data_IF_122680173912
#
_entry.id   IF_122680173912
#
_cell.length_a   1.000
_cell.length_b   1.000
_cell.length_c   1.000
_cell.angle_alpha   90.00
_cell.angle_beta   90.00
_cell.angle_gamma   90.00
#
_symmetry.space_group_name_H-M   'P 1'
#
loop_
_entity.id
_entity.type
_entity.pdbx_description
1 polymer ?
#
# COMPACT_ATOMS: atom_id res chain seq x y z
N UNK A 1 0.63 -0.72 -27.86
CA UNK A 1 0.89 -2.55 -27.39
C UNK A 1 -0.15 -2.77 -26.11
N UNK A 2 -0.14 -2.41 -25.02
CA UNK A 2 -0.30 -2.80 -23.62
C UNK A 2 -2.01 -2.92 -23.45
N UNK A 3 -2.33 -1.99 -24.03
CA UNK A 3 -3.97 -1.58 -23.93
C UNK A 3 -4.71 -2.04 -25.15
N UNK A 4 -4.12 -2.40 -26.26
CA UNK A 4 -4.47 -3.07 -27.39
C UNK A 4 -4.46 -4.69 -27.95
N UNK A 5 -3.74 -5.53 -26.68
CA UNK A 5 -3.03 -6.82 -27.04
C UNK A 5 -3.11 -7.60 -25.88
N UNK A 6 -2.11 -6.65 -24.62
CA UNK A 6 -2.13 -7.72 -23.62
C UNK A 6 -2.67 -6.31 -22.42
N UNK A 7 -3.73 -6.96 -22.16
CA UNK A 7 -4.44 -5.83 -20.64
C UNK A 7 -3.48 -6.26 -19.35
N UNK A 8 -3.25 -5.47 -18.72
CA UNK A 8 -3.20 -5.49 -17.27
C UNK A 8 -4.09 -6.24 -16.70
N UNK A 9 -3.78 -7.36 -15.78
CA UNK A 9 -4.41 -8.13 -14.77
C UNK A 9 -4.52 -7.46 -13.11
N UNK A 10 -3.65 -6.44 -13.25
CA UNK A 10 -3.34 -5.75 -11.62
C UNK A 10 -2.91 -4.52 -12.23
N UNK A 11 -3.02 -2.97 -11.29
CA UNK A 11 -2.48 -2.07 -11.89
C UNK A 11 -1.97 -1.67 -10.40
N UNK A 12 -0.72 -1.21 -9.94
CA UNK A 12 0.20 -0.49 -8.70
C UNK A 12 0.28 0.89 -9.22
N UNK A 13 -0.31 1.82 -8.35
CA UNK A 13 0.01 2.77 -8.44
C UNK A 13 1.02 3.57 -7.01
N UNK A 14 1.49 4.51 -7.29
CA UNK A 14 2.74 4.32 -6.02
C UNK A 14 2.64 6.32 -5.84
N UNK A 15 4.08 6.80 -5.44
CA UNK A 15 4.02 8.30 -5.69
C UNK A 15 3.23 9.38 -6.71
N UNK A 16 2.35 9.79 -6.44
CA UNK A 16 1.56 10.54 -7.81
C UNK A 16 1.52 11.96 -7.04
N UNK A 17 2.34 13.38 -7.66
CA UNK A 17 2.32 14.25 -6.70
C UNK A 17 1.52 15.49 -7.12
N UNK A 18 1.10 15.30 -8.59
CA UNK A 18 0.38 16.14 -9.70
C UNK A 18 -1.30 15.96 -9.37
N UNK A 19 -2.14 17.59 -9.07
CA UNK A 19 -3.22 17.22 -9.81
C UNK A 19 -3.49 16.60 -11.14
N UNK A 20 -3.05 17.04 -12.08
CA UNK A 20 -3.16 17.02 -13.54
C UNK A 20 -2.92 15.45 -13.35
N UNK A 21 -2.15 15.11 -13.19
CA UNK A 21 -1.25 13.79 -13.43
C UNK A 21 -2.43 12.66 -12.42
N UNK A 22 -2.87 12.94 -11.46
CA UNK A 22 -4.03 12.07 -10.81
C UNK A 22 -5.34 12.27 -11.33
N UNK A 23 -5.72 12.95 -11.99
CA UNK A 23 -6.67 13.06 -12.81
C UNK A 23 -6.84 12.14 -14.20
N UNK A 24 -5.72 12.47 -14.35
CA UNK A 24 -5.55 11.85 -15.83
C UNK A 24 -5.05 9.85 -16.18
N UNK A 25 -4.41 9.74 -14.15
CA UNK A 25 -4.34 8.34 -14.29
C UNK A 25 -5.96 7.49 -13.65
N UNK A 26 -6.52 8.39 -13.21
CA UNK A 26 -8.19 8.52 -12.63
C UNK A 26 -9.31 8.29 -14.48
N UNK A 27 -8.98 8.78 -15.00
CA UNK A 27 -9.60 8.93 -16.45
C UNK A 27 -8.98 7.90 -16.90
N UNK A 28 -7.75 7.58 -17.23
CA UNK A 28 -7.07 6.37 -17.75
C UNK A 28 -8.03 4.86 -17.05
N UNK A 29 -7.80 4.69 -16.14
CA UNK A 29 -8.59 3.72 -14.95
C UNK A 29 -9.62 3.33 -15.58
N UNK A 30 -10.80 4.63 -15.59
CA UNK A 30 -11.94 4.33 -16.16
C UNK A 30 -12.09 3.92 -17.02
N UNK A 31 -11.95 4.71 -18.57
CA UNK A 31 -11.65 4.23 -19.38
C UNK A 31 -11.32 3.37 -20.16
N UNK A 32 -10.33 2.52 -19.71
CA UNK A 32 -9.63 1.13 -19.69
C UNK A 32 -10.44 0.68 -18.76
N UNK A 33 -11.69 0.91 -18.13
CA UNK A 33 -12.18 -0.35 -17.09
C UNK A 33 -11.48 -1.28 -16.26
N UNK A 34 -9.48 -1.00 -16.23
CA UNK A 34 -8.57 -1.44 -15.06
C UNK A 34 -9.64 -1.94 -13.64
N UNK A 35 -8.71 -2.88 -13.27
CA UNK A 35 -9.38 -4.15 -12.15
C UNK A 35 -7.78 -4.28 -11.52
N UNK A 36 -8.30 -4.66 -10.09
CA UNK A 36 -6.63 -5.20 -9.15
C UNK A 36 -6.47 -3.97 -8.86
N UNK A 37 -6.94 -2.89 -8.68
CA UNK A 37 -5.98 -1.43 -8.54
C UNK A 37 -5.52 -1.25 -7.24
N UNK A 38 -4.14 -1.39 -6.63
CA UNK A 38 -3.80 -0.83 -5.70
C UNK A 38 -2.79 -0.28 -5.42
N UNK A 39 -3.38 1.21 -4.47
CA UNK A 39 -2.88 2.56 -4.52
C UNK A 39 -2.02 2.38 -3.17
N UNK A 40 -0.93 2.84 -3.11
CA UNK A 40 -0.09 3.23 -2.29
C UNK A 40 0.09 4.87 -1.90
N UNK A 41 -0.90 5.42 -1.38
CA UNK A 41 -0.98 7.01 -1.34
C UNK A 41 0.51 7.57 -0.28
N UNK A 42 1.11 7.54 -0.88
CA UNK A 42 2.42 8.55 -1.04
C UNK A 42 2.24 9.92 -0.84
N UNK A 43 2.08 10.39 0.89
CA UNK A 43 1.68 11.54 1.05
C UNK A 43 2.63 12.38 1.61
N UNK A 44 3.68 11.35 2.37
CA UNK A 44 4.59 11.99 3.40
C UNK A 44 6.06 10.95 3.43
N UNK A 45 6.99 11.80 3.53
CA UNK A 45 8.19 11.09 3.00
C UNK A 45 8.33 10.57 4.96
N UNK A 46 9.20 9.56 4.91
CA UNK A 46 9.81 8.76 6.23
C UNK A 46 10.36 9.74 6.89
N UNK A 47 10.79 11.31 6.72
CA UNK A 47 11.37 12.27 7.04
C UNK A 47 10.10 12.80 7.61
N UNK A 48 9.20 12.87 7.47
CA UNK A 48 8.01 13.45 7.81
C UNK A 48 7.28 14.68 6.70
N UNK A 49 8.65 14.96 6.14
CA UNK A 49 7.81 15.93 4.92
C UNK A 49 6.89 15.41 3.97
N UNK A 50 5.87 16.68 3.97
CA UNK A 50 4.74 16.37 2.96
C UNK A 50 5.38 16.39 1.12
N UNK A 51 5.04 15.32 0.55
CA UNK A 51 4.85 15.13 -0.71
C UNK A 51 4.32 15.57 -1.32
N UNK A 52 3.47 15.58 -1.76
CA UNK A 52 1.89 16.13 -1.73
C UNK A 52 0.74 17.36 -1.77
N UNK A 53 1.17 18.00 -2.94
CA UNK A 53 0.33 19.20 -2.33
C UNK A 53 -1.29 19.13 -1.90
N UNK A 54 -1.77 20.55 -1.05
CA UNK A 54 -2.94 20.07 -0.50
C UNK A 54 -3.88 19.82 -1.55
N UNK A 55 -4.21 20.48 -2.88
CA UNK A 55 -5.74 20.73 -3.81
C UNK A 55 -4.65 18.98 -4.35
N UNK A 56 -3.81 18.60 -4.94
CA UNK A 56 -3.48 17.05 -5.55
C UNK A 56 -4.05 16.02 -4.26
N UNK A 57 -3.63 15.88 -3.01
CA UNK A 57 -4.38 15.16 -1.96
C UNK A 57 -6.03 15.22 -1.86
N UNK A 58 -6.38 16.36 -2.20
CA UNK A 58 -8.00 16.16 -2.71
C UNK A 58 -8.63 15.62 -3.69
N UNK A 59 -7.60 15.63 -4.86
CA UNK A 59 -8.31 15.25 -5.81
C UNK A 59 -7.91 13.71 -5.72
N UNK A 60 -6.92 13.13 -4.97
CA UNK A 60 -6.07 11.70 -4.09
C UNK A 60 -7.48 10.85 -4.14
N UNK A 61 -7.97 11.47 -2.81
CA UNK A 61 -8.78 11.32 -2.08
C UNK A 61 -10.57 11.05 -3.13
N UNK A 62 -10.82 12.22 -3.85
CA UNK A 62 -11.80 12.41 -3.98
C UNK A 62 -12.18 11.72 -5.48
N UNK A 63 -11.04 10.83 -6.47
CA UNK A 63 -10.77 10.47 -7.85
C UNK A 63 -10.39 8.92 -7.73
N UNK A 64 -8.71 9.23 -7.27
CA UNK A 64 -8.13 7.70 -7.32
C UNK A 64 -8.53 6.37 -6.04
N UNK A 65 -8.38 7.45 -4.80
CA UNK A 65 -8.61 6.45 -3.81
C UNK A 65 -10.09 5.63 -3.84
N UNK A 66 -11.13 6.70 -4.39
CA UNK A 66 -12.46 5.49 -4.99
C UNK A 66 -12.47 4.34 -6.15
N UNK A 67 -11.54 4.75 -7.01
CA UNK A 67 -11.43 3.86 -7.74
C UNK A 67 -10.50 2.41 -7.24
N UNK A 68 -10.01 2.40 -6.90
CA UNK A 68 -8.81 1.12 -5.35
C UNK A 68 -9.76 0.08 -5.30
N UNK A 69 -9.00 -0.73 -5.66
CA UNK A 69 -9.53 -1.99 -4.59
C UNK A 69 -8.75 -2.54 -3.28
N UNK A 70 -7.73 -2.03 -3.19
CA UNK A 70 -6.48 -1.86 -1.91
C UNK A 70 -6.34 -0.80 -1.69
N UNK A 71 -5.86 0.17 -1.09
CA UNK A 71 -4.96 1.36 -0.58
C UNK A 71 -4.51 0.99 0.66
N UNK A 72 -2.90 1.06 0.86
CA UNK A 72 -1.40 0.87 1.74
C UNK A 72 -1.33 2.00 3.01
N UNK A 73 -1.83 2.77 3.31
CA UNK A 73 -1.62 3.34 3.70
C UNK A 73 -0.84 3.24 4.77
N UNK A 74 0.58 3.86 5.24
CA UNK A 74 1.48 4.01 6.67
C UNK A 74 0.82 5.24 7.67
N UNK A 75 1.03 4.63 8.97
CA UNK A 75 0.31 5.57 10.08
C UNK A 75 0.24 7.15 9.77
N UNK A 76 1.02 7.87 9.11
CA UNK A 76 1.09 9.39 9.31
C UNK A 76 0.43 9.59 7.88
N UNK A 77 0.62 8.57 6.98
CA UNK A 77 -0.51 8.89 6.21
C UNK A 77 -2.20 8.30 6.30
N UNK A 78 -2.56 7.30 7.42
CA UNK A 78 -4.03 7.63 7.97
C UNK A 78 -4.51 8.27 8.70
N UNK A 79 -2.71 9.27 9.79
CA UNK A 79 -3.43 10.19 10.28
C UNK A 79 -4.01 11.54 9.52
N UNK A 80 -2.95 11.86 8.28
CA UNK A 80 -3.49 12.77 7.47
C UNK A 80 -5.09 12.68 6.36
N UNK A 81 -4.90 11.06 6.55
CA UNK A 81 -6.29 10.44 5.50
C UNK A 81 -7.50 10.61 6.72
N UNK A 82 -7.01 10.81 7.89
CA UNK A 82 -8.77 10.25 9.06
C UNK A 82 -8.66 11.96 9.69
N UNK A 83 -7.76 12.25 10.04
CA UNK A 83 -7.01 13.65 11.00
C UNK A 83 -7.04 13.38 12.65
N UNK A 84 -7.44 11.74 12.41
CA UNK A 84 -6.77 11.05 13.88
C UNK A 84 -5.53 10.82 14.09
N UNK A 85 -5.11 10.63 15.47
CA UNK A 85 -3.83 10.53 15.79
C UNK A 85 -4.13 8.66 16.10
N UNK A 86 -3.24 8.23 15.50
CA UNK A 86 -2.90 6.89 15.49
C UNK A 86 -1.95 6.00 16.15
N UNK A 87 -1.98 6.15 17.58
CA UNK A 87 -1.14 5.28 18.62
C UNK A 87 -1.23 4.50 19.16
N UNK A 88 -2.28 3.23 19.09
CA UNK A 88 -2.78 1.89 19.72
C UNK A 88 -3.37 1.26 18.43
N UNK A 89 -3.44 -0.18 18.72
CA UNK A 89 -4.28 -1.05 17.67
C UNK A 89 -5.67 -0.42 17.79
N UNK A 90 -6.46 -0.37 18.83
CA UNK A 90 -8.09 0.65 18.75
C UNK A 90 -7.69 1.53 17.67
N UNK A 91 -7.02 2.51 18.09
CA UNK A 91 -6.84 4.03 17.07
C UNK A 91 -6.81 3.53 16.00
N UNK A 92 -5.83 2.42 15.65
CA UNK A 92 -5.62 1.35 13.76
C UNK A 92 -6.76 1.12 13.23
N UNK A 93 -7.76 0.62 14.14
CA UNK A 93 -9.10 0.15 13.61
C UNK A 93 -9.85 0.99 13.15
N UNK A 94 -9.96 1.91 14.40
CA UNK A 94 -11.22 2.94 14.39
C UNK A 94 -10.37 3.64 12.78
N UNK A 95 -9.58 4.03 12.66
CA UNK A 95 -8.80 4.99 11.32
C UNK A 95 -9.12 4.15 10.06
N UNK A 96 -8.73 2.84 9.80
CA UNK A 96 -9.17 1.78 8.95
C UNK A 96 -10.45 2.27 8.69
N UNK A 97 -11.22 1.58 9.71
CA UNK A 97 -12.46 1.62 9.31
C UNK A 97 -13.55 2.90 9.09
N UNK A 98 -12.78 3.87 9.33
CA UNK A 98 -13.05 5.32 8.84
C UNK A 98 -12.68 6.00 7.79
N UNK A 99 -11.54 5.06 6.70
CA UNK A 99 -11.12 5.46 5.80
C UNK A 99 -12.05 4.80 4.59
N UNK A 100 -12.40 3.22 5.22
CA UNK A 100 -13.39 2.18 4.78
C UNK A 100 -14.53 3.03 4.35
N UNK A 101 -15.01 3.54 5.18
CA UNK A 101 -16.42 4.11 5.23
C UNK A 101 -16.42 5.32 4.67
N UNK A 102 -15.66 5.99 4.63
CA UNK A 102 -15.58 7.61 3.68
C UNK A 102 -15.40 7.17 2.34
N UNK A 103 -14.74 5.98 2.01
CA UNK A 103 -14.69 5.74 0.43
C UNK A 103 -16.00 5.03 -0.08
N UNK A 104 -16.38 4.18 0.57
CA UNK A 104 -17.92 3.48 0.58
C UNK A 104 -18.91 4.68 0.42
N UNK A 105 -18.79 5.96 1.18
CA UNK A 105 -20.16 6.51 1.29
C UNK A 105 -19.94 7.55 -0.25
N UNK A 106 -18.62 7.52 -0.92
CA UNK A 106 -18.15 8.16 -2.29
C UNK A 106 -18.22 6.86 -3.52
N UNK A 107 -18.56 5.92 -3.17
CA UNK A 107 -19.18 4.81 -4.17
C UNK A 107 -17.98 4.25 -4.33
N UNK A 108 -16.54 4.06 -3.50
CA UNK A 108 -15.44 3.67 -3.62
C UNK A 108 -15.76 1.58 -2.70
N UNK A 109 -14.94 1.21 -2.77
CA UNK A 109 -15.01 -0.29 -2.58
C UNK A 109 -13.77 -1.03 -1.71
N UNK A 110 -12.94 -0.11 -1.63
CA UNK A 110 -11.61 -0.39 -1.03
C UNK A 110 -11.13 -1.04 0.18
N UNK A 111 -10.20 -2.24 -0.09
CA UNK A 111 -10.11 -2.94 1.49
C UNK A 111 -8.66 -1.58 1.68
N UNK A 112 -8.48 -1.26 3.12
CA UNK A 112 -7.46 -0.79 3.72
C UNK A 112 -6.68 -0.85 4.21
N UNK A 113 -5.44 -0.90 3.97
CA UNK A 113 -4.49 -1.72 4.83
C UNK A 113 -4.18 -0.83 5.89
N UNK A 114 -3.97 -0.61 6.94
CA UNK A 114 -2.73 0.42 7.49
C UNK A 114 -1.54 -0.37 7.91
N UNK A 115 -0.54 0.08 7.43
CA UNK A 115 1.00 0.17 7.60
C UNK A 115 1.69 0.03 9.16
N UNK A 116 1.60 -0.92 10.22
CA UNK A 116 1.79 -0.55 11.04
C UNK A 116 3.60 -0.69 11.82
N UNK A 117 4.23 -0.68 10.44
CA UNK A 117 5.75 -1.11 10.44
C UNK A 117 6.68 -0.09 11.34
N UNK A 118 6.02 1.16 11.90
CA UNK A 118 6.37 2.36 12.29
C UNK A 118 5.94 2.02 13.56
N UNK A 119 5.35 1.38 14.01
CA UNK A 119 5.24 1.00 15.76
C UNK A 119 5.86 0.62 16.22
N UNK A 120 6.92 0.94 17.69
CA UNK A 120 7.88 0.86 18.40
C UNK A 120 8.14 -0.84 18.64
N UNK A 121 7.05 -1.18 18.71
CA UNK A 121 6.94 -2.84 19.59
C UNK A 121 6.62 -3.93 18.49
N UNK A 122 5.96 -3.63 17.52
CA UNK A 122 5.37 -4.55 16.63
C UNK A 122 5.07 -3.98 15.24
N UNK A 123 5.72 -5.20 14.33
CA UNK A 123 5.01 -5.24 12.70
C UNK A 123 3.80 -5.19 12.28
N UNK A 124 2.26 -5.45 13.05
CA UNK A 124 1.40 -5.37 12.31
C UNK A 124 0.74 -4.68 11.67
N UNK A 125 0.15 -5.00 10.86
CA UNK A 125 -0.32 -4.70 10.12
C UNK A 125 -2.09 -4.31 10.04
N UNK A 126 -3.19 -3.56 9.76
CA UNK A 126 -4.57 -3.39 9.96
C UNK A 126 -5.06 -3.45 8.66
N UNK A 127 -5.73 -4.63 8.42
CA UNK A 127 -6.53 -4.83 7.06
C UNK A 127 -7.95 -4.23 7.64
N UNK A 128 -8.60 -3.62 6.90
CA UNK A 128 -9.97 -3.63 6.96
C UNK A 128 -10.65 -3.92 5.54
N UNK A 129 -10.89 -5.17 5.59
CA UNK A 129 -12.08 -5.36 4.27
C UNK A 129 -13.48 -5.91 4.43
N UNK A 130 -14.73 -5.34 3.73
CA UNK A 130 -16.12 -5.44 3.97
C UNK A 130 -15.91 -4.84 5.42
N UNK A 131 -15.61 -3.92 5.84
CA UNK A 131 -16.30 -3.16 6.74
C UNK A 131 -15.31 -4.49 8.57
N UNK A 132 -14.80 -5.38 8.29
CA UNK A 132 -14.09 -6.36 8.89
C UNK A 132 -12.81 -6.12 9.34
N UNK A 133 -12.18 -6.05 10.36
CA UNK A 133 -10.92 -6.02 10.61
C UNK A 133 -10.38 -7.15 10.29
N UNK A 134 -9.10 -7.47 10.13
CA UNK A 134 -8.10 -8.38 9.89
C UNK A 134 -6.80 -8.17 10.26
N UNK A 135 -6.16 -8.63 12.04
CA UNK A 135 -4.60 -8.28 11.99
C UNK A 135 -3.79 -9.58 11.41
N UNK A 136 -2.64 -8.67 10.51
CA UNK A 136 -1.52 -9.70 9.78
C UNK A 136 -0.58 -9.25 10.70
N UNK A 137 -0.24 -10.13 11.61
CA UNK A 137 1.35 -10.03 12.46
C UNK A 137 1.84 -9.93 11.54
N UNK A 138 2.88 -9.21 12.11
CA UNK A 138 4.63 -9.09 11.71
C UNK A 138 5.41 -9.27 12.74
N UNK A 139 6.35 -9.91 12.20
CA UNK A 139 7.86 -9.84 12.89
C UNK A 139 8.27 -8.56 12.64
N UNK A 140 8.94 -8.15 13.32
CA UNK A 140 10.31 -6.90 13.14
C UNK A 140 11.40 -7.16 13.45
N UNK A 141 11.53 -7.08 11.69
CA UNK A 141 13.45 -7.56 11.18
C UNK A 141 14.07 -6.48 10.90
N UNK A 142 15.13 -6.63 12.08
CA UNK A 142 16.10 -5.44 12.27
C UNK A 142 16.88 -5.58 11.61
N UNK A 143 16.72 -4.25 10.57
CA UNK A 143 17.40 -4.38 8.91
C UNK A 143 17.39 -3.01 8.59
N UNK A 144 18.49 -2.42 8.49
CA UNK A 144 18.60 -1.12 7.87
C UNK A 144 18.39 -0.99 6.74
N UNK A 145 17.99 -1.98 5.80
CA UNK A 145 17.58 -1.89 4.64
C UNK A 145 16.10 -1.88 4.55
N UNK A 146 15.33 -0.57 4.83
CA UNK A 146 14.18 -0.63 4.54
C UNK A 146 13.58 0.12 3.58
N UNK A 147 14.32 0.52 2.77
CA UNK A 147 14.09 1.24 1.43
C UNK A 147 13.48 0.66 0.60
N UNK A 148 12.04 1.06 0.27
CA UNK A 148 11.40 0.21 -0.74
C UNK A 148 10.17 -0.41 -0.20
N UNK A 149 10.69 -0.73 1.13
CA UNK A 149 8.77 -1.96 1.60
C UNK A 149 7.61 -1.56 1.57
N UNK A 150 7.56 -0.37 1.40
CA UNK A 150 5.67 -0.17 1.30
C UNK A 150 6.20 -0.25 -0.34
N UNK A 151 6.32 0.18 -1.54
CA UNK A 151 6.31 -0.16 -2.74
C UNK A 151 6.48 -1.44 -2.83
N UNK A 152 7.61 -2.46 -2.05
CA UNK A 152 7.37 -3.76 -2.50
C UNK A 152 6.27 -4.33 -2.23
N UNK A 153 5.37 -3.95 -0.67
CA UNK A 153 4.37 -4.23 -0.30
C UNK A 153 3.29 -4.61 -1.52
N UNK A 154 3.24 -3.11 -1.76
CA UNK A 154 1.83 -2.71 -2.42
C UNK A 154 1.91 -3.30 -3.85
N UNK A 155 3.24 -3.70 -4.29
CA UNK A 155 3.33 -4.55 -5.61
C UNK A 155 3.51 -5.78 -5.43
N UNK A 156 3.76 -6.81 -4.65
CA UNK A 156 3.58 -7.82 -4.50
C UNK A 156 1.68 -8.24 -3.76
N UNK A 157 1.14 -7.17 -3.52
CA UNK A 157 0.04 -7.52 -3.78
C UNK A 157 -0.72 -7.14 -4.72
N UNK A 158 -0.92 -6.37 -5.82
CA UNK A 158 -1.26 -6.09 -6.88
C UNK A 158 -0.75 -7.30 -7.98
N UNK A 159 0.42 -8.15 -7.60
CA UNK A 159 0.81 -9.31 -8.25
C UNK A 159 -0.13 -10.44 -8.23
N UNK A 160 -0.47 -10.62 -6.73
CA UNK A 160 -0.88 -11.63 -5.86
C UNK A 160 -2.36 -11.79 -6.89
N UNK A 161 -2.84 -10.55 -6.21
CA UNK A 161 -4.36 -9.88 -7.06
C UNK A 161 -4.16 -10.96 -8.56
N UNK A 162 -3.44 -10.32 -9.47
CA UNK A 162 -3.48 -10.77 -10.78
C UNK A 162 -3.35 -11.80 -11.19
N UNK A 163 -2.60 -13.05 -10.40
CA UNK A 163 -3.06 -14.18 -10.40
C UNK A 163 -4.67 -14.98 -9.49
N UNK A 164 -5.12 -14.08 -9.37
CA UNK A 164 -6.35 -14.47 -8.69
C UNK A 164 -6.84 -14.44 -7.17
N UNK A 165 -6.05 -14.52 -6.47
CA UNK A 165 -6.04 -14.55 -4.48
C UNK A 165 -7.25 -13.34 -4.71
N UNK A 166 -7.67 -14.01 -3.34
CA UNK A 166 -8.31 -12.92 -2.39
C UNK A 166 -7.51 -11.68 -1.98
N UNK A 167 -8.54 -10.40 -1.30
CA UNK A 167 -7.42 -9.59 -1.25
C UNK A 167 -6.95 -9.69 0.39
N UNK A 168 -7.66 -10.49 1.35
CA UNK A 168 -6.47 -11.35 2.08
C UNK A 168 -5.32 -12.14 2.35
N UNK A 169 -5.58 -12.91 0.86
CA UNK A 169 -4.65 -13.89 1.04
C UNK A 169 -3.63 -13.04 -0.04
N UNK A 170 -3.86 -12.30 -0.57
CA UNK A 170 -2.57 -11.39 -1.36
C UNK A 170 -2.20 -10.45 -0.37
N UNK A 171 -2.38 -10.17 0.50
CA UNK A 171 -2.01 -8.98 1.72
C UNK A 171 -1.05 -9.91 2.17
N UNK A 172 -1.59 -11.33 2.51
CA UNK A 172 -0.75 -12.19 3.47
C UNK A 172 0.49 -12.63 2.89
N UNK A 173 0.44 -12.99 1.58
CA UNK A 173 1.15 -13.50 0.65
C UNK A 173 2.53 -12.36 0.82
N UNK A 174 2.25 -10.76 0.32
CA UNK A 174 3.12 -10.13 -0.09
C UNK A 174 3.56 -9.56 1.33
N UNK A 175 2.86 -10.09 2.44
CA UNK A 175 3.79 -9.50 3.76
C UNK A 175 4.75 -10.58 4.13
N UNK A 176 4.77 -11.93 3.64
CA UNK A 176 5.16 -12.73 3.62
C UNK A 176 6.75 -12.87 3.02
N UNK A 177 6.33 -12.55 1.65
CA UNK A 177 7.35 -12.21 0.45
C UNK A 177 8.12 -10.79 1.00
N UNK A 178 7.56 -9.99 1.68
CA UNK A 178 8.47 -8.71 2.24
C UNK A 178 9.41 -8.96 3.81
N UNK A 179 8.59 -9.90 4.31
CA UNK A 179 9.66 -9.98 5.54
C UNK A 179 10.58 -10.98 4.82
N UNK A 180 9.93 -12.00 4.12
CA UNK A 180 11.76 -12.98 4.01
C UNK A 180 12.81 -11.75 2.67
N UNK A 181 12.05 -11.37 1.82
CA UNK A 181 13.02 -10.27 1.46
C UNK A 181 14.42 -9.07 2.47
N UNK A 182 13.48 -8.91 4.27
CA UNK A 182 13.83 -8.35 4.92
C UNK A 182 14.93 -9.22 5.24
N UNK A 183 14.81 -10.29 5.72
CA UNK A 183 15.30 -11.47 6.86
C UNK A 183 16.74 -11.69 5.76
N UNK A 184 16.67 -11.82 4.03
CA UNK A 184 18.01 -12.05 3.42
C UNK A 184 18.93 -11.12 3.57
N UNK A 185 18.42 -10.28 4.13
CA UNK A 185 19.75 -8.86 4.51
C UNK A 185 21.21 -8.51 3.57
N UNK A 186 20.29 -7.99 2.17
CA UNK A 186 21.09 -8.09 1.45
C UNK A 186 21.88 -6.68 1.27
N UNK A 187 23.14 -6.55 1.86
CA UNK A 187 24.25 -5.69 2.52
C UNK A 187 24.91 -5.29 0.71
N UNK A 188 24.37 -3.75 0.31
CA UNK A 188 24.88 -3.12 -0.97
C UNK A 188 24.69 -1.43 -0.52
N UNK A 189 26.19 -1.40 -0.56
CA UNK A 189 26.51 0.38 -0.63
C UNK A 189 26.31 0.57 1.09
N UNK A 190 26.48 1.91 1.69
CA UNK A 190 26.67 2.81 2.69
C UNK A 190 25.67 2.93 3.44
N UNK A 191 24.52 3.44 2.95
CA UNK A 191 22.91 3.91 3.42
C UNK A 191 22.03 2.94 3.50
N UNK A 192 20.73 3.30 3.36
CA UNK A 192 19.62 2.06 3.88
C UNK A 192 19.86 1.23 2.26
N UNK A 193 20.05 -0.04 2.02
CA UNK A 193 20.12 -0.49 1.01
C UNK A 193 19.07 -1.51 0.50
N UNK A 194 19.01 -1.95 -0.23
CA UNK A 194 17.81 -2.30 -0.96
C UNK A 194 17.71 -3.25 -0.55
N UNK A 195 16.15 -3.72 -0.85
CA UNK A 195 15.61 -5.47 0.03
C UNK A 195 16.20 -6.87 -1.39
N UNK A 196 16.25 -7.46 -0.90
CA UNK A 196 16.86 -8.63 -1.59
C UNK A 196 15.44 -9.60 -2.68
N UNK A 197 15.07 -9.03 -3.16
CA UNK A 197 13.89 -9.65 -4.22
C UNK A 197 14.10 -11.29 -4.36
N UNK A 198 15.34 -11.79 -4.56
CA UNK A 198 15.68 -12.94 -5.34
C UNK A 198 16.08 -13.92 -4.32
N UNK A 199 15.64 -13.46 -2.99
CA UNK A 199 16.21 -14.45 -1.35
C UNK A 199 15.62 -15.69 -1.82
N UNK A 200 14.31 -16.08 -2.40
CA UNK A 200 13.82 -17.29 -2.29
C UNK A 200 14.46 -18.17 -3.84
N UNK A 201 14.79 -17.64 -4.97
CA UNK A 201 15.66 -18.48 -5.55
C UNK A 201 17.18 -18.78 -5.30
N UNK A 202 17.57 -18.40 -4.38
CA UNK A 202 18.97 -18.96 -3.09
C UNK A 202 18.58 -20.33 -3.09
N UNK A 203 17.19 -21.04 -2.85
CA UNK A 203 17.20 -21.98 -2.01
C UNK A 203 18.25 -23.04 -2.70
N UNK A 204 18.34 -23.21 -3.70
CA UNK A 204 19.73 -24.17 -4.87
C UNK A 204 21.35 -24.26 -4.24
N UNK A 205 21.54 -23.15 -3.61
CA UNK A 205 23.33 -23.18 -3.61
C UNK A 205 23.43 -23.59 -2.50
#
# INVERSE_FOLDING_TARGET
>A
YKRQDIYPDAVKIGMVASKELIETIADALITYKARNIVLDPVMVSTSGSRLIKEDAAEVLKERLMVLADVITPNIPETEVLTGMTVDSADSMEKAAIKIYENLKSKGGHAAVLVKGGHAVHTANDCLCVDGRIVWLNGERVDNPNTHGTGCTLSSAIAANLAQGLSIEESVKAAKEYLTGALKAGLNLGSGSGPLDHTYWLDINK
#
